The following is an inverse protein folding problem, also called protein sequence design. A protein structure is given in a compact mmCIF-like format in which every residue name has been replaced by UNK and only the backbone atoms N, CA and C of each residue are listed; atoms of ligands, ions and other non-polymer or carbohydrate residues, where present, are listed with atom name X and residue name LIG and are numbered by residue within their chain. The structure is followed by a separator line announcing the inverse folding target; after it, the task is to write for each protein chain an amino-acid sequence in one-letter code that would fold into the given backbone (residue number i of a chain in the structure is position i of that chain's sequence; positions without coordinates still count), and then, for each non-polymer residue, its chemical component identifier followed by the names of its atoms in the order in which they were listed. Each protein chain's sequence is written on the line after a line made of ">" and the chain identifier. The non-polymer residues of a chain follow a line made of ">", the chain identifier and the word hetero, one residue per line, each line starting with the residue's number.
data_IF_719896245457
#
_entry.id   IF_719896245457
#
_cell.length_a   1.000
_cell.length_b   1.000
_cell.length_c   1.000
_cell.angle_alpha   90.00
_cell.angle_beta   90.00
_cell.angle_gamma   90.00
#
_symmetry.space_group_name_H-M   'P 1'
#
loop_
_entity.id
_entity.type
_entity.pdbx_description
1 polymer ?
#
# COMPACT_ATOMS: atom_id res chain seq x y z
N UNK A 1 12.77 60.75 -24.78
CA UNK A 1 11.95 61.11 -23.99
C UNK A 1 11.13 59.86 -23.05
N UNK A 2 11.92 58.78 -22.76
CA UNK A 2 11.65 57.55 -22.14
C UNK A 2 12.58 57.24 -20.99
N UNK A 3 13.17 57.59 -20.32
CA UNK A 3 14.41 57.21 -19.30
C UNK A 3 14.46 58.15 -18.32
N UNK A 4 13.43 59.27 -18.44
CA UNK A 4 13.06 60.08 -16.97
C UNK A 4 11.79 59.94 -16.44
N UNK A 5 11.30 58.10 -16.61
CA UNK A 5 9.64 57.90 -16.26
C UNK A 5 10.08 57.09 -15.13
N UNK A 6 11.36 56.48 -15.03
CA UNK A 6 11.48 55.36 -14.20
C UNK A 6 11.65 55.48 -13.20
N UNK A 7 12.56 56.89 -12.43
CA UNK A 7 13.34 57.17 -11.21
C UNK A 7 12.20 58.03 -10.62
N UNK A 8 10.93 58.59 -10.88
CA UNK A 8 9.88 59.29 -10.24
C UNK A 8 8.82 58.01 -9.22
N UNK A 9 8.65 56.93 -9.99
CA UNK A 9 7.95 55.89 -9.53
C UNK A 9 8.72 55.28 -8.48
N UNK A 10 10.34 55.07 -8.12
CA UNK A 10 11.19 54.85 -6.82
C UNK A 10 10.52 55.39 -5.53
N UNK A 11 10.14 56.88 -5.94
CA UNK A 11 10.52 57.87 -4.80
C UNK A 11 9.50 58.21 -4.32
N UNK A 12 8.24 57.31 -4.53
CA UNK A 12 6.49 57.25 -3.58
C UNK A 12 6.41 55.91 -2.71
N UNK A 13 7.30 54.79 -2.94
CA UNK A 13 7.38 53.59 -1.90
C UNK A 13 8.12 54.21 -0.93
N UNK A 14 8.58 54.81 -0.41
CA UNK A 14 9.62 55.16 0.70
C UNK A 14 7.84 56.29 1.77
N UNK A 15 6.88 55.62 2.23
CA UNK A 15 6.72 56.19 2.83
C UNK A 15 6.57 55.25 4.13
N UNK A 16 6.56 55.21 5.46
CA UNK A 16 6.72 53.93 6.40
C UNK A 16 5.63 53.71 6.51
N UNK A 17 5.04 52.67 6.03
CA UNK A 17 4.16 51.55 6.39
C UNK A 17 4.07 51.29 7.53
N UNK A 18 4.37 51.93 8.53
CA UNK A 18 4.46 51.77 9.92
C UNK A 18 3.59 52.25 10.65
N UNK A 19 2.19 52.61 10.45
CA UNK A 19 1.14 53.07 11.02
C UNK A 19 -0.39 52.35 10.54
N UNK A 20 -0.18 51.22 10.32
CA UNK A 20 -1.54 50.16 10.36
C UNK A 20 -1.34 49.01 11.18
N UNK A 21 -0.76 48.81 11.71
CA UNK A 21 0.10 47.59 12.13
C UNK A 21 -0.58 47.90 13.97
N UNK A 22 -0.57 49.10 14.45
CA UNK A 22 -0.82 49.39 16.09
C UNK A 22 -2.41 48.86 16.37
N UNK A 23 -3.34 49.19 15.39
CA UNK A 23 -4.95 49.06 15.15
C UNK A 23 -5.22 47.67 15.32
N UNK A 24 -4.84 46.85 14.65
CA UNK A 24 -4.96 45.30 14.59
C UNK A 24 -4.30 44.76 15.57
N UNK A 25 -3.17 44.92 15.93
CA UNK A 25 -2.48 44.02 17.46
C UNK A 25 -3.04 44.50 18.37
N UNK A 26 -3.27 45.66 19.31
CA UNK A 26 -4.32 45.92 20.31
C UNK A 26 -5.95 44.98 20.35
N UNK A 27 -6.15 44.83 19.09
CA UNK A 27 -7.51 44.22 19.00
C UNK A 27 -7.60 42.46 19.10
N UNK A 28 -6.44 42.11 18.30
CA UNK A 28 -5.98 40.49 18.41
C UNK A 28 -5.82 39.97 20.72
N UNK A 29 -4.85 40.79 20.71
CA UNK A 29 -4.64 41.03 22.06
C UNK A 29 -5.80 41.16 23.20
N UNK A 30 -6.45 42.16 22.65
CA UNK A 30 -8.29 42.11 23.71
C UNK A 30 -8.67 40.67 23.82
N UNK A 31 -8.88 39.78 22.27
CA UNK A 31 -9.06 38.54 21.96
C UNK A 31 -8.71 37.46 22.84
N UNK A 32 -7.46 37.77 23.59
CA UNK A 32 -6.72 36.87 24.75
C UNK A 32 -7.39 36.93 25.48
N UNK A 33 -7.56 35.00 26.28
CA UNK A 33 -8.12 34.93 27.90
C UNK A 33 -6.74 35.13 28.35
N UNK A 34 -7.01 35.47 29.59
CA UNK A 34 -6.75 36.44 30.75
C UNK A 34 -5.56 35.36 31.71
N UNK A 35 -5.64 34.23 31.16
CA UNK A 35 -4.49 33.22 31.30
C UNK A 35 -3.38 33.51 30.88
N UNK A 36 -3.27 33.41 29.20
CA UNK A 36 -2.24 34.10 28.10
C UNK A 36 -1.57 34.99 28.48
N UNK A 37 -2.55 36.10 28.92
CA UNK A 37 -1.93 37.55 28.90
C UNK A 37 -0.98 37.40 30.07
N UNK A 38 -1.66 36.66 30.87
CA UNK A 38 -0.59 36.93 32.20
C UNK A 38 0.62 35.97 32.22
N UNK A 39 0.70 34.72 31.04
CA UNK A 39 1.60 34.31 30.74
C UNK A 39 2.96 35.50 29.57
N UNK A 40 2.55 36.27 28.94
CA UNK A 40 2.83 36.87 28.15
C UNK A 40 3.70 37.96 28.95
N UNK A 41 2.68 39.04 29.68
CA UNK A 41 3.13 39.70 30.77
C UNK A 41 4.43 39.34 31.66
N UNK A 42 4.79 38.23 31.80
CA UNK A 42 5.53 37.64 32.41
C UNK A 42 6.85 37.04 31.88
N UNK A 43 6.59 36.43 30.55
CA UNK A 43 8.03 36.28 29.92
C UNK A 43 8.48 37.26 29.26
N UNK A 44 7.82 38.34 28.65
CA UNK A 44 7.85 39.50 28.37
C UNK A 44 8.78 40.06 29.40
N UNK A 45 8.48 40.69 30.37
CA UNK A 45 9.25 41.56 31.56
C UNK A 45 10.55 40.73 31.66
N UNK A 46 10.89 39.20 31.03
CA UNK A 46 11.64 38.45 31.83
C UNK A 46 13.18 38.88 30.44
N UNK A 47 12.57 39.67 29.30
CA UNK A 47 13.17 39.45 27.78
C UNK A 47 13.38 40.91 27.50
N UNK A 48 14.06 41.05 26.44
CA UNK A 48 14.13 42.40 25.79
C UNK A 48 13.35 42.98 24.76
N UNK A 49 11.94 42.34 25.02
CA UNK A 49 10.69 43.01 23.59
C UNK A 49 10.14 43.43 24.67
N UNK A 50 9.32 44.52 24.25
CA UNK A 50 7.98 45.28 24.94
C UNK A 50 6.61 44.37 24.46
N UNK A 51 5.49 44.36 25.30
CA UNK A 51 4.50 43.94 24.93
C UNK A 51 3.67 44.46 23.76
N UNK A 52 4.13 45.73 23.01
CA UNK A 52 3.48 46.17 22.20
C UNK A 52 4.12 45.66 20.91
N UNK A 53 5.89 45.45 21.25
CA UNK A 53 6.73 45.40 20.20
C UNK A 53 6.42 43.97 19.85
N UNK A 54 5.52 43.83 18.40
CA UNK A 54 4.84 42.84 17.86
C UNK A 54 5.87 42.18 17.13
N UNK A 55 6.92 43.00 16.25
CA UNK A 55 8.03 42.34 15.74
C UNK A 55 8.89 41.99 16.81
N UNK A 56 9.55 42.21 18.39
CA UNK A 56 10.53 41.62 18.30
C UNK A 56 9.80 40.01 19.08
N UNK A 57 8.66 40.12 19.65
CA UNK A 57 7.98 39.09 20.54
C UNK A 57 7.61 37.88 19.04
N UNK A 58 7.37 38.36 17.89
CA UNK A 58 7.20 37.55 16.91
C UNK A 58 8.31 37.02 16.57
N UNK A 59 10.05 37.35 16.77
CA UNK A 59 11.07 36.85 15.69
C UNK A 59 11.72 36.05 16.85
N UNK A 60 11.78 36.53 18.28
CA UNK A 60 12.37 35.98 19.28
C UNK A 60 11.60 34.66 19.53
N UNK A 61 12.72 33.31 19.09
CA UNK A 61 12.06 31.89 19.18
C UNK A 61 12.45 30.92 20.75
N UNK A 62 13.11 31.86 21.54
CA UNK A 62 12.76 31.35 22.93
C UNK A 62 12.15 31.67 23.86
N UNK A 63 11.72 33.51 23.69
CA UNK A 63 10.47 34.01 24.05
C UNK A 63 9.18 33.32 24.24
N UNK A 64 8.82 32.74 22.52
CA UNK A 64 7.82 32.16 22.28
C UNK A 64 7.71 31.10 22.89
N UNK A 65 8.71 30.49 23.12
CA UNK A 65 9.20 29.22 23.45
C UNK A 65 8.54 28.73 24.90
N UNK A 66 9.06 29.93 25.82
CA UNK A 66 8.65 30.02 27.15
C UNK A 66 7.17 30.74 27.56
N UNK A 67 6.66 31.83 26.51
CA UNK A 67 5.15 31.80 26.59
C UNK A 67 4.48 30.54 26.08
N UNK A 68 4.53 30.01 25.25
CA UNK A 68 3.83 28.53 24.53
C UNK A 68 4.32 27.73 26.30
N UNK A 69 5.21 27.07 27.03
CA UNK A 69 5.22 26.53 27.95
C UNK A 69 4.27 27.17 29.21
N UNK A 70 4.21 28.26 29.60
CA UNK A 70 3.53 28.75 30.63
C UNK A 70 1.79 28.71 30.01
N UNK A 71 1.90 29.26 29.05
CA UNK A 71 0.22 28.98 28.49
C UNK A 71 -0.19 27.47 28.57
N UNK A 72 0.49 26.59 28.03
CA UNK A 72 0.41 25.23 28.54
C UNK A 72 -0.14 24.62 29.62
N UNK A 73 1.31 25.12 30.59
CA UNK A 73 1.08 24.67 31.89
C UNK A 73 -0.21 25.65 33.22
N UNK A 74 -0.87 26.87 32.24
CA UNK A 74 -1.73 27.60 33.01
C UNK A 74 -2.88 28.24 32.56
N UNK A 75 -3.20 27.42 31.02
CA UNK A 75 -4.14 27.94 30.71
C UNK A 75 -5.07 26.89 30.03
N UNK A 76 -6.58 26.41 30.34
CA UNK A 76 -6.83 25.11 29.54
C UNK A 76 -7.18 25.03 28.21
N UNK A 77 -6.83 23.97 27.48
CA UNK A 77 -6.30 23.45 26.43
C UNK A 77 -6.80 24.24 25.34
N UNK A 78 -8.51 24.51 25.26
CA UNK A 78 -9.30 25.78 24.61
C UNK A 78 -8.98 27.21 24.46
N UNK A 79 -8.18 27.29 25.74
CA UNK A 79 -7.75 28.90 25.67
C UNK A 79 -6.09 29.07 24.98
N UNK A 80 -5.11 27.39 24.95
CA UNK A 80 -4.22 27.55 24.91
C UNK A 80 -3.88 27.46 23.18
N UNK A 81 -5.29 26.98 22.52
CA UNK A 81 -5.46 26.72 21.29
C UNK A 81 -5.68 27.57 21.04
N UNK A 82 -7.01 28.61 21.10
CA UNK A 82 -7.06 30.31 21.00
C UNK A 82 -5.85 31.29 20.84
N UNK A 83 -5.16 30.89 21.70
CA UNK A 83 -3.88 31.63 22.26
C UNK A 83 -2.93 31.82 20.66
N UNK A 84 -2.66 30.40 20.89
CA UNK A 84 -1.61 30.11 19.56
C UNK A 84 -2.37 30.42 17.94
N UNK A 85 -3.93 30.47 17.77
CA UNK A 85 -4.10 30.80 17.00
C UNK A 85 -4.18 32.77 16.65
N UNK A 86 -4.21 33.05 17.78
CA UNK A 86 -4.44 34.58 17.79
C UNK A 86 -2.63 35.27 17.37
N UNK A 87 -1.55 34.15 18.50
CA UNK A 87 -0.22 34.84 18.85
C UNK A 87 0.32 34.66 16.66
N UNK A 88 -0.19 33.10 16.69
CA UNK A 88 0.16 32.76 15.10
C UNK A 88 -0.41 33.91 13.98
N UNK A 89 -1.17 34.25 13.80
CA UNK A 89 -2.04 35.47 13.06
C UNK A 89 -1.49 36.41 13.26
N UNK A 90 -0.96 37.06 14.81
CA UNK A 90 -0.29 38.29 15.41
C UNK A 90 1.06 38.19 14.30
N UNK A 91 1.85 37.26 14.49
CA UNK A 91 2.62 37.20 13.82
C UNK A 91 3.45 37.14 12.07
N UNK A 92 1.52 37.29 11.74
CA UNK A 92 1.69 36.83 10.14
C UNK A 92 2.43 35.26 9.84
N UNK A 93 1.78 34.34 10.64
CA UNK A 93 2.64 33.30 9.94
C UNK A 93 2.10 32.52 8.92
N UNK A 94 2.71 32.13 7.90
CA UNK A 94 2.02 31.58 7.09
C UNK A 94 1.19 30.24 7.28
N UNK A 95 0.11 30.57 6.33
CA UNK A 95 -0.87 29.13 6.59
C UNK A 95 -0.81 28.14 6.09
N UNK A 96 -0.21 27.34 6.13
CA UNK A 96 0.22 25.74 5.51
C UNK A 96 -1.07 24.92 4.93
N UNK A 97 -1.37 24.75 3.56
CA UNK A 97 -2.44 24.30 3.40
C UNK A 97 -2.01 22.96 2.24
N UNK A 98 -2.10 21.66 2.72
CA UNK A 98 -2.05 20.62 1.81
C UNK A 98 -3.16 19.95 1.55
N UNK A 99 -4.18 20.08 1.45
CA UNK A 99 -5.77 19.43 1.41
C UNK A 99 -5.90 19.00 0.74
N UNK A 100 -5.37 19.88 -0.80
CA UNK A 100 -5.67 19.73 -1.71
C UNK A 100 -4.80 18.31 -2.77
N UNK A 101 -3.35 18.43 -1.92
CA UNK A 101 -2.77 17.25 -2.94
C UNK A 101 -2.97 16.16 -2.22
N UNK A 102 -3.55 16.04 -1.05
CA UNK A 102 -4.26 14.68 0.06
C UNK A 102 -5.37 14.45 -0.76
N UNK A 103 -6.21 15.33 -0.78
CA UNK A 103 -7.87 14.98 -1.56
C UNK A 103 -7.37 14.09 -3.13
N UNK A 104 -6.34 15.04 -4.05
CA UNK A 104 -6.10 14.66 -5.08
C UNK A 104 -5.63 13.49 -5.00
N UNK A 105 -4.19 12.97 -4.90
CA UNK A 105 -3.78 11.25 -4.37
C UNK A 105 -4.79 10.38 -3.91
N UNK A 106 -5.40 10.97 -2.88
CA UNK A 106 -6.76 10.03 -2.27
C UNK A 106 -7.48 8.97 -3.87
N UNK A 107 -7.68 10.33 -4.53
CA UNK A 107 -9.05 10.33 -4.80
C UNK A 107 -8.88 9.61 -6.41
N UNK A 108 -7.37 9.96 -6.86
CA UNK A 108 -7.22 9.50 -8.57
C UNK A 108 -6.21 7.71 -7.72
N UNK A 109 -5.46 7.48 -6.51
CA UNK A 109 -4.87 6.09 -6.55
C UNK A 109 -6.58 5.45 -6.16
N UNK A 110 -7.30 5.95 -5.54
CA UNK A 110 -8.50 5.03 -5.16
C UNK A 110 -9.22 4.64 -6.58
N UNK A 111 -9.96 5.42 -7.17
CA UNK A 111 -10.15 5.56 -8.11
C UNK A 111 -9.36 4.47 -9.35
N UNK A 112 -8.02 4.85 -9.51
CA UNK A 112 -7.34 3.24 -10.02
C UNK A 112 -7.13 2.06 -9.50
N UNK A 113 -7.53 2.14 -8.27
CA UNK A 113 -7.16 0.80 -7.67
C UNK A 113 -8.76 -0.11 -8.11
N UNK A 114 -9.44 1.08 -7.76
CA UNK A 114 -10.97 0.29 -7.90
C UNK A 114 -11.28 -0.17 -9.49
N UNK A 115 -11.06 0.21 -10.59
CA UNK A 115 -10.39 0.29 -11.73
C UNK A 115 -10.06 -0.69 -12.21
N UNK A 116 -8.54 -1.46 -11.63
CA UNK A 116 -8.58 -2.45 -11.70
C UNK A 116 -8.78 -4.08 -11.17
N UNK A 117 -9.24 -3.53 -9.52
CA UNK A 117 -10.31 -4.69 -9.03
C UNK A 117 -11.07 -5.16 -9.88
N UNK A 118 -12.27 -3.81 -10.98
CA UNK A 118 -13.35 -4.33 -11.25
C UNK A 118 -12.62 -4.76 -12.77
N UNK A 119 -11.98 -4.40 -13.39
CA UNK A 119 -11.52 -4.87 -14.47
C UNK A 119 -10.79 -6.90 -14.46
N UNK A 120 -10.26 -7.26 -12.97
CA UNK A 120 -10.16 -8.76 -12.39
C UNK A 120 -11.46 -9.29 -12.37
N UNK A 121 -12.10 -8.73 -11.96
CA UNK A 121 -13.79 -9.08 -11.71
C UNK A 121 -14.13 -9.74 -13.23
N UNK A 122 -14.22 -8.73 -13.68
CA UNK A 122 -14.64 -8.49 -15.60
C UNK A 122 -13.78 -9.57 -16.21
N UNK A 123 -12.53 -9.73 -16.14
CA UNK A 123 -11.78 -10.79 -16.89
C UNK A 123 -12.27 -12.09 -16.30
N UNK A 124 -12.43 -12.72 -14.74
CA UNK A 124 -12.75 -13.41 -14.70
C UNK A 124 -14.04 -14.41 -15.02
N UNK A 125 -15.13 -13.36 -15.10
CA UNK A 125 -16.65 -13.20 -15.29
C UNK A 125 -16.84 -13.45 -16.74
N UNK A 126 -16.66 -12.60 -17.52
CA UNK A 126 -16.46 -13.16 -19.22
C UNK A 126 -15.46 -14.19 -19.71
N UNK A 127 -14.87 -14.27 -19.48
CA UNK A 127 -13.73 -15.71 -19.31
C UNK A 127 -13.94 -17.15 -18.23
N UNK A 128 -15.23 -17.03 -17.35
CA UNK A 128 -15.22 -18.47 -16.91
C UNK A 128 -14.33 -18.46 -16.27
N UNK A 129 -13.37 -18.02 -15.39
CA UNK A 129 -12.69 -18.10 -14.67
C UNK A 129 -12.70 -18.67 -13.80
N UNK A 130 -12.33 -20.04 -12.68
CA UNK A 130 -12.83 -20.73 -11.31
C UNK A 130 -12.07 -19.23 -10.44
N UNK A 131 -13.54 -18.70 -9.52
CA UNK A 131 -13.11 -17.95 -8.83
C UNK A 131 -12.15 -18.30 -7.46
N UNK A 132 -11.07 -17.66 -7.07
CA UNK A 132 -10.51 -18.74 -5.69
C UNK A 132 -10.98 -17.41 -4.73
N UNK A 133 -10.04 -18.06 -3.26
CA UNK A 133 -9.68 -17.01 -1.93
C UNK A 133 -9.24 -15.48 -2.29
N UNK A 134 -8.22 -15.47 -3.13
CA UNK A 134 -7.89 -14.39 -3.47
C UNK A 134 -8.75 -13.50 -3.95
N UNK A 135 -9.67 -13.89 -5.03
CA UNK A 135 -10.57 -12.82 -5.16
C UNK A 135 -11.87 -12.50 -4.19
N UNK A 136 -12.18 -12.87 -3.45
CA UNK A 136 -12.56 -13.03 -2.37
C UNK A 136 -12.15 -11.63 -1.62
N UNK A 137 -11.14 -12.41 -1.10
CA UNK A 137 -9.80 -10.92 -0.19
C UNK A 137 -9.67 -10.03 -0.65
N UNK A 138 -9.54 -10.13 -1.87
CA UNK A 138 -9.62 -8.86 -2.79
C UNK A 138 -10.57 -7.70 -3.07
N UNK A 139 -11.37 -8.23 -3.28
CA UNK A 139 -12.94 -7.60 -2.46
C UNK A 139 -13.36 -7.08 -1.83
N UNK A 140 -12.95 -7.90 -0.52
CA UNK A 140 -13.13 -7.31 0.86
C UNK A 140 -12.20 -6.13 0.85
N UNK A 141 -11.07 -6.33 0.53
CA UNK A 141 -10.62 -5.37 0.58
C UNK A 141 -10.60 -3.97 0.10
N UNK A 142 -11.23 -4.19 -1.06
CA UNK A 142 -11.88 -3.10 -1.35
C UNK A 142 -13.19 -2.68 -1.17
N UNK A 143 -14.25 -3.31 -0.78
CA UNK A 143 -15.09 -3.40 0.31
C UNK A 143 -14.78 -2.13 1.55
N UNK A 144 -13.16 -2.24 1.90
CA UNK A 144 -13.01 -1.49 2.96
C UNK A 144 -12.27 -0.31 2.39
N UNK A 145 -12.06 0.08 1.47
CA UNK A 145 -10.87 0.85 1.07
C UNK A 145 -11.64 2.37 0.60
N UNK A 146 -13.15 1.64 0.50
CA UNK A 146 -14.25 2.70 0.13
C UNK A 146 -14.53 3.54 1.38
N UNK A 147 -14.62 3.04 2.62
CA UNK A 147 -14.61 3.71 3.68
C UNK A 147 -13.56 4.79 4.03
N UNK A 148 -12.11 3.97 3.91
CA UNK A 148 -11.04 5.01 3.79
C UNK A 148 -10.90 5.84 3.16
N UNK A 149 -11.28 6.34 1.67
CA UNK A 149 -11.67 7.06 0.89
C UNK A 149 -12.18 7.91 1.37
N UNK A 150 -13.57 7.52 1.72
CA UNK A 150 -14.39 8.84 2.02
C UNK A 150 -14.15 9.36 3.40
N UNK A 151 -13.98 8.68 4.57
CA UNK A 151 -13.05 8.76 5.52
C UNK A 151 -12.22 9.98 5.69
N UNK A 152 -11.25 10.05 4.61
CA UNK A 152 -9.77 10.68 4.26
C UNK A 152 -10.65 12.26 3.71
N UNK A 153 -11.37 11.96 2.72
CA UNK A 153 -11.94 13.12 1.66
C UNK A 153 -13.02 13.99 2.13
N UNK A 154 -13.64 13.05 3.11
CA UNK A 154 -14.98 13.95 4.04
C UNK A 154 -15.01 14.36 5.61
N UNK A 155 -14.22 13.29 6.41
CA UNK A 155 -13.87 13.15 7.63
C UNK A 155 -12.95 13.99 7.95
N UNK A 156 -11.90 13.11 7.15
CA UNK A 156 -10.22 14.10 7.99
C UNK A 156 -9.71 15.46 7.04
N UNK A 157 -9.66 15.65 5.88
CA UNK A 157 -9.75 16.88 5.30
C UNK A 157 -10.48 17.66 5.88
N UNK A 158 -11.73 17.66 5.81
CA UNK A 158 -12.35 19.21 6.33
C UNK A 158 -12.21 19.32 8.47
N UNK A 159 -12.17 18.76 8.49
CA UNK A 159 -11.29 18.58 10.11
C UNK A 159 -10.16 18.48 10.41
N UNK A 160 -9.27 19.18 9.29
CA UNK A 160 -7.99 20.12 9.79
C UNK A 160 -6.97 19.03 8.98
N UNK A 161 -7.37 18.38 8.66
CA UNK A 161 -5.84 17.33 8.27
C UNK A 161 -4.88 18.38 7.01
N UNK A 162 -3.57 18.19 6.54
CA UNK A 162 -3.18 18.83 6.00
C UNK A 162 -3.14 20.49 5.50
N UNK A 163 -3.43 20.70 7.43
CA UNK A 163 -3.57 22.04 7.86
C UNK A 163 -3.28 22.40 9.28
N UNK A 164 -2.28 23.35 9.49
CA UNK A 164 -1.88 23.67 10.91
C UNK A 164 -3.26 23.88 12.01
N UNK A 165 -2.61 22.79 13.11
CA UNK A 165 -3.94 22.64 14.37
C UNK A 165 -4.16 23.94 14.77
N UNK A 166 -3.73 25.24 14.99
CA UNK A 166 -4.01 26.46 15.00
C UNK A 166 -5.07 27.30 14.31
N UNK A 167 -5.34 26.58 12.91
CA UNK A 167 -6.42 27.36 12.31
C UNK A 167 -7.97 26.06 12.45
N UNK A 168 -7.83 25.07 13.18
CA UNK A 168 -8.39 24.29 13.38
C UNK A 168 -9.55 24.48 14.38
N UNK A 169 -10.86 24.15 14.60
CA UNK A 169 -11.80 24.77 15.75
C UNK A 169 -11.92 23.32 16.54
N UNK A 170 -11.99 23.85 17.51
CA UNK A 170 -12.49 22.82 18.90
C UNK A 170 -13.04 21.66 18.60
N UNK A 171 -14.42 21.62 18.08
CA UNK A 171 -15.65 20.40 17.56
C UNK A 171 -14.91 20.01 16.22
N UNK A 172 -13.88 20.67 15.58
CA UNK A 172 -13.29 19.98 14.44
C UNK A 172 -12.14 19.34 14.75
N UNK A 173 -11.30 19.41 15.93
CA UNK A 173 -10.37 18.52 16.84
C UNK A 173 -10.93 17.21 17.22
N UNK A 174 -12.25 17.51 17.70
CA UNK A 174 -13.21 16.75 18.43
C UNK A 174 -13.65 15.20 16.90
N UNK A 175 -13.84 16.51 16.21
CA UNK A 175 -14.41 15.29 15.06
C UNK A 175 -13.34 14.46 14.29
N UNK A 176 -12.02 15.24 13.88
CA UNK A 176 -11.09 14.96 13.64
C UNK A 176 -10.25 13.20 14.11
N UNK A 177 -10.08 13.28 15.73
CA UNK A 177 -9.70 12.37 16.22
C UNK A 177 -11.25 10.90 16.05
N UNK A 178 -12.64 11.54 15.82
CA UNK A 178 -13.33 10.53 15.82
C UNK A 178 -13.31 9.58 14.39
N UNK A 179 -12.78 10.43 13.39
CA UNK A 179 -12.64 10.15 12.49
C UNK A 179 -11.31 9.00 12.11
N UNK A 180 -9.93 9.70 12.73
CA UNK A 180 -9.26 9.22 12.57
C UNK A 180 -8.62 7.60 13.73
N UNK A 181 -9.80 7.15 14.10
CA UNK A 181 -9.96 6.79 15.19
C UNK A 181 -11.06 5.49 14.31
N UNK A 182 -11.73 5.74 13.54
CA UNK A 182 -12.38 4.92 12.47
C UNK A 182 -12.00 4.42 11.17
N UNK A 183 -10.81 5.12 10.86
CA UNK A 183 -9.44 5.24 10.16
C UNK A 183 -8.81 4.19 10.16
N UNK A 184 -8.40 3.82 11.41
CA UNK A 184 -7.11 3.00 11.93
C UNK A 184 -8.29 1.54 11.96
N UNK A 185 -9.41 1.61 12.63
CA UNK A 185 -9.92 0.54 11.95
C UNK A 185 -9.74 -0.36 10.93
N UNK A 186 -10.42 0.54 9.90
CA UNK A 186 -10.44 0.24 8.62
C UNK A 186 -9.30 -0.30 7.93
N UNK A 187 -8.15 1.08 7.99
CA UNK A 187 -6.92 0.33 7.58
C UNK A 187 -6.19 -0.87 8.06
N UNK A 188 -6.30 -1.36 9.26
CA UNK A 188 -5.36 -2.52 9.71
C UNK A 188 -6.42 -4.00 9.29
N UNK A 189 -7.43 -3.54 8.91
CA UNK A 189 -8.75 -4.93 8.42
C UNK A 189 -7.96 -4.99 6.77
N UNK A 190 -8.48 -3.54 5.96
CA UNK A 190 -8.24 -3.83 4.80
C UNK A 190 -6.38 -4.20 4.40
N UNK A 191 -5.65 -3.75 5.75
CA UNK A 191 -3.71 -4.89 5.13
C UNK A 191 -4.18 -6.31 5.03
N UNK A 192 -5.04 -6.27 6.14
CA UNK A 192 -4.64 -7.70 6.64
C UNK A 192 -5.63 -8.92 5.53
N UNK A 193 -6.71 -7.89 4.99
CA UNK A 193 -7.14 -8.86 3.53
C UNK A 193 -6.37 -8.31 2.11
N UNK A 194 -5.70 -7.38 2.03
CA UNK A 194 -4.56 -7.66 0.80
C UNK A 194 -3.73 -8.26 0.70
N UNK A 195 -2.96 -8.26 2.10
CA UNK A 195 -1.99 -9.62 2.53
C UNK A 195 -2.59 -11.12 2.27
N UNK A 196 -3.71 -10.98 2.71
CA UNK A 196 -4.60 -12.58 2.48
C UNK A 196 -4.63 -12.75 0.83
N UNK A 197 -5.20 -11.75 0.33
CA UNK A 197 -5.14 -11.60 -1.20
C UNK A 197 -3.70 -12.63 -1.92
N UNK A 198 -2.83 -11.77 -1.59
CA UNK A 198 -1.53 -11.65 -2.11
C UNK A 198 -1.57 -13.49 -1.91
N UNK A 199 -0.85 -13.86 -0.51
CA UNK A 199 -1.39 -14.92 0.13
C UNK A 199 -1.61 -16.21 -0.48
N UNK A 200 -3.24 -16.05 -0.83
CA UNK A 200 -3.77 -17.16 -1.40
C UNK A 200 -3.61 -17.27 -2.74
N UNK A 201 -3.56 -16.05 -3.04
CA UNK A 201 -2.66 -15.57 -4.87
C UNK A 201 -1.69 -16.36 -5.17
N UNK A 202 -0.76 -16.62 -4.35
CA UNK A 202 0.46 -17.64 -4.41
C UNK A 202 0.59 -18.94 -3.63
N UNK A 203 -0.81 -18.93 -3.05
CA UNK A 203 -1.02 -20.28 -2.71
C UNK A 203 -1.29 -21.34 -4.06
N UNK A 204 -2.28 -20.41 -5.24
CA UNK A 204 -2.67 -21.41 -6.26
C UNK A 204 -1.67 -21.28 -7.08
N UNK A 205 -0.60 -20.85 -7.52
CA UNK A 205 0.66 -20.66 -8.12
C UNK A 205 1.38 -21.69 -7.36
N UNK A 206 1.94 -21.65 -6.91
CA UNK A 206 3.14 -22.57 -6.44
C UNK A 206 2.48 -24.01 -5.69
N UNK A 207 2.81 -24.86 -6.29
CA UNK A 207 2.53 -26.26 -5.71
C UNK A 207 3.33 -26.57 -4.82
N UNK A 208 4.76 -26.45 -4.67
CA UNK A 208 6.06 -26.39 -4.03
C UNK A 208 5.36 -26.99 -2.35
N UNK A 209 5.53 -28.41 -2.02
CA UNK A 209 5.00 -28.58 -0.40
C UNK A 209 5.97 -27.49 0.36
N UNK A 210 7.51 -27.45 0.07
CA UNK A 210 7.97 -26.16 1.52
C UNK A 210 7.14 -25.03 0.87
N UNK A 211 7.12 -24.13 -0.27
CA UNK A 211 6.40 -23.06 -0.55
C UNK A 211 5.17 -22.76 0.57
N UNK A 212 4.52 -24.19 0.24
CA UNK A 212 2.62 -23.92 0.63
C UNK A 212 3.15 -23.75 2.17
N UNK A 213 3.89 -24.57 2.96
CA UNK A 213 3.85 -24.73 4.58
C UNK A 213 3.94 -23.19 4.89
N UNK A 214 5.51 -22.59 4.16
CA UNK A 214 5.73 -21.10 4.60
C UNK A 214 4.61 -20.29 4.11
N UNK A 215 3.69 -20.10 3.39
CA UNK A 215 2.68 -19.06 3.00
C UNK A 215 1.37 -19.77 3.93
N UNK A 216 1.24 -20.94 4.00
CA UNK A 216 -0.14 -20.84 5.30
C UNK A 216 0.29 -20.30 6.54
N UNK A 217 1.71 -20.79 7.08
CA UNK A 217 2.45 -20.12 8.02
C UNK A 217 2.32 -18.14 7.52
N UNK A 218 2.34 -17.92 6.75
CA UNK A 218 2.50 -16.59 6.69
C UNK A 218 0.64 -16.29 6.71
N UNK A 219 -0.57 -16.77 6.36
CA UNK A 219 -1.80 -16.61 6.51
C UNK A 219 -2.50 -16.70 8.10
N UNK A 220 -1.57 -17.97 8.67
CA UNK A 220 -2.02 -17.50 10.71
C UNK A 220 -0.87 -16.76 10.51
N UNK A 221 -0.22 -16.07 10.60
CA UNK A 221 0.84 -14.66 11.29
C UNK A 221 -0.13 -14.01 10.92
N UNK A 222 -0.60 -13.20 9.50
CA UNK A 222 -1.26 -12.50 9.07
C UNK A 222 -2.25 -12.16 9.57
N UNK A 223 -3.24 -13.18 10.13
CA UNK A 223 -4.18 -13.28 10.53
C UNK A 223 -4.09 -12.50 12.08
N UNK A 224 -3.09 -12.98 12.81
CA UNK A 224 -3.04 -13.28 14.39
C UNK A 224 -2.83 -11.77 13.77
N UNK A 225 -1.97 -11.29 14.17
CA UNK A 225 -0.92 -9.70 13.48
C UNK A 225 -1.99 -9.04 13.47
N UNK A 226 -2.93 -9.22 12.06
CA UNK A 226 -4.43 -8.03 12.17
C UNK A 226 -5.36 -8.22 13.34
N UNK A 227 -5.43 -9.50 13.74
CA UNK A 227 -6.58 -9.81 14.57
C UNK A 227 -6.55 -8.17 16.03
N UNK A 228 -4.97 -8.88 16.44
CA UNK A 228 -4.05 -8.32 17.38
C UNK A 228 -4.36 -6.61 17.64
N UNK A 229 -3.78 -6.16 16.33
CA UNK A 229 -3.88 -4.87 16.06
C UNK A 229 -5.00 -3.83 16.16
N UNK A 230 -6.13 -5.04 15.59
CA UNK A 230 -7.86 -4.52 15.80
C UNK A 230 -8.07 -3.91 16.52
N UNK A 231 -7.59 -5.25 17.24
CA UNK A 231 -8.19 -5.00 18.94
C UNK A 231 -7.25 -4.41 19.54
N UNK A 232 -6.12 -3.81 19.70
CA UNK A 232 -5.52 -2.99 20.28
C UNK A 232 -6.20 -1.79 19.97
N UNK A 233 -5.99 -1.36 18.50
CA UNK A 233 -6.48 -0.10 18.52
C UNK A 233 -7.89 0.06 18.44
N UNK A 234 -9.01 -0.73 18.42
CA UNK A 234 -10.32 -0.51 18.81
C UNK A 234 -10.33 -0.43 20.70
N UNK A 235 -9.68 -0.85 21.61
CA UNK A 235 -9.54 -0.78 23.03
C UNK A 235 -8.04 0.09 23.40
N UNK A 236 -7.35 0.96 22.57
CA UNK A 236 -6.08 1.67 23.23
C UNK A 236 -6.42 2.62 24.24
N UNK A 237 -7.68 2.53 24.41
CA UNK A 237 -8.25 4.35 25.04
C UNK A 237 -8.99 3.65 26.14
N UNK A 238 -9.45 3.88 27.51
CA UNK A 238 -10.45 3.37 28.70
C UNK A 238 -10.87 4.98 29.31
N UNK A 239 -11.88 5.13 28.92
CA UNK A 239 -12.63 4.63 28.23
C UNK A 239 -12.60 5.07 26.73
N UNK A 240 -13.30 4.38 25.40
CA UNK A 240 -12.90 4.24 24.30
C UNK A 240 -13.06 5.81 23.67
N UNK A 241 -14.26 6.67 24.39
CA UNK A 241 -14.44 8.28 24.02
C UNK A 241 -13.05 9.13 24.69
N UNK A 242 -12.42 8.49 25.42
CA UNK A 242 -11.36 9.49 25.53
C UNK A 242 -9.96 9.74 24.49
N UNK A 243 -10.13 8.91 23.32
CA UNK A 243 -9.41 8.58 22.45
C UNK A 243 -9.89 10.09 21.80
N UNK A 244 -11.04 10.87 21.79
CA UNK A 244 -10.92 11.73 21.01
C UNK A 244 -11.54 13.06 21.81
N UNK A 245 -12.00 13.11 23.19
CA UNK A 245 -11.74 13.92 24.14
C UNK A 245 -10.12 13.95 24.77
N UNK A 246 -9.73 13.33 25.08
CA UNK A 246 -7.88 13.42 25.54
C UNK A 246 -7.79 14.73 25.15
N UNK A 247 -8.25 15.89 24.03
CA UNK A 247 -7.34 16.46 23.93
C UNK A 247 -7.55 18.11 24.77
N UNK A 248 -9.04 17.96 25.42
CA UNK A 248 -9.58 18.27 26.31
C UNK A 248 -9.49 18.47 27.92
N UNK A 249 -8.94 17.54 27.96
CA UNK A 249 -8.67 17.53 29.33
C UNK A 249 -6.60 17.61 29.64
N UNK A 250 -6.46 18.07 30.65
CA UNK A 250 -5.10 18.60 30.97
C UNK A 250 -4.46 17.75 32.25
N UNK A 251 -5.11 16.94 32.47
CA UNK A 251 -4.84 15.75 33.76
C UNK A 251 -5.32 14.55 32.89
N UNK A 252 -4.71 13.61 32.78
CA UNK A 252 -4.87 12.17 32.87
C UNK A 252 -6.18 11.16 33.64
N UNK A 253 -6.45 12.13 34.54
CA UNK A 253 -7.98 11.81 35.80
C UNK A 253 -8.84 11.33 34.56
N UNK A 254 -8.96 11.77 33.77
CA UNK A 254 -10.51 11.11 32.91
C UNK A 254 -9.74 10.02 32.18
N UNK A 255 -9.12 9.29 31.70
CA UNK A 255 -8.82 7.86 31.30
C UNK A 255 -7.40 7.70 31.02
N UNK A 256 -7.28 6.92 30.57
CA UNK A 256 -5.74 6.09 30.06
C UNK A 256 -5.69 5.60 28.56
N UNK A 257 -4.72 6.41 27.86
CA UNK A 257 -4.60 5.51 26.69
C UNK A 257 -3.20 4.98 26.63
N UNK A 258 -2.77 4.09 25.67
CA UNK A 258 -1.63 3.38 25.14
C UNK A 258 -1.30 4.20 24.42
N UNK A 259 0.23 4.53 24.30
CA UNK A 259 1.23 5.29 23.82
C UNK A 259 0.48 4.88 22.01
N UNK A 260 0.00 6.02 21.24
CA UNK A 260 -0.23 5.83 19.78
C UNK A 260 0.90 5.90 19.31
N UNK A 261 2.15 6.34 19.50
CA UNK A 261 3.34 6.14 18.72
C UNK A 261 3.70 4.63 18.76
N UNK A 262 3.75 4.05 20.03
CA UNK A 262 4.25 2.50 20.08
C UNK A 262 3.56 2.06 19.51
N UNK A 263 2.02 2.15 19.27
CA UNK A 263 1.68 1.22 18.59
C UNK A 263 1.96 1.77 16.80
N UNK A 264 1.67 2.69 16.74
CA UNK A 264 2.16 2.91 15.16
C UNK A 264 3.52 2.53 14.49
N UNK A 265 4.91 2.66 15.07
CA UNK A 265 5.83 2.14 15.08
C UNK A 265 6.13 0.51 15.25
N UNK A 266 5.46 -0.12 15.75
CA UNK A 266 5.79 -1.28 15.92
C UNK A 266 4.90 -2.34 14.97
N UNK A 267 3.54 -1.88 14.74
CA UNK A 267 2.64 -2.45 13.61
C UNK A 267 3.34 -1.82 12.35
N UNK A 268 4.36 -0.76 12.17
CA UNK A 268 4.48 -0.29 11.01
C UNK A 268 5.64 -1.40 10.43
N UNK A 269 6.76 -1.70 11.25
CA UNK A 269 7.57 -2.00 11.57
C UNK A 269 7.43 -3.50 10.99
N UNK A 270 6.44 -4.42 11.33
CA UNK A 270 6.02 -5.66 11.11
C UNK A 270 5.40 -5.55 9.99
N UNK A 271 4.51 -4.45 9.30
CA UNK A 271 3.99 -4.41 8.33
C UNK A 271 5.01 -4.53 7.17
N UNK A 272 5.77 -3.89 7.32
CA UNK A 272 7.03 -3.82 6.02
C UNK A 272 7.48 -4.87 6.04
N UNK A 273 8.27 -5.85 7.38
CA UNK A 273 8.66 -7.11 7.28
C UNK A 273 7.77 -8.24 6.75
N UNK A 274 6.41 -7.85 6.97
CA UNK A 274 5.49 -9.31 6.52
C UNK A 274 5.43 -8.67 5.01
N UNK A 275 5.36 -7.70 4.53
CA UNK A 275 5.53 -7.51 2.57
C UNK A 275 6.80 -7.89 2.01
N UNK A 276 7.55 -7.36 2.61
CA UNK A 276 9.13 -8.11 2.09
C UNK A 276 9.01 -9.70 2.33
N UNK A 277 8.18 -10.57 3.30
CA UNK A 277 8.41 -11.86 3.56
C UNK A 277 7.68 -12.57 2.55
N UNK A 278 6.56 -11.47 2.18
CA UNK A 278 5.11 -11.98 1.08
C UNK A 278 6.26 -11.76 -0.32
N UNK A 279 6.77 -11.12 -0.57
CA UNK A 279 7.28 -10.16 -1.78
C UNK A 279 8.36 -11.70 -1.80
N UNK A 280 9.16 -11.78 -0.77
CA UNK A 280 10.99 -13.34 -1.19
C UNK A 280 10.07 -14.19 -1.75
N UNK A 281 9.29 -14.98 -1.07
CA UNK A 281 8.49 -15.84 -1.55
C UNK A 281 8.83 -16.32 -2.88
N UNK A 282 7.76 -15.61 -4.01
CA UNK A 282 7.80 -16.35 -5.02
C UNK A 282 9.46 -16.08 -5.65
N UNK A 283 9.82 -14.89 -5.26
CA UNK A 283 11.15 -14.28 -6.01
C UNK A 283 12.52 -15.40 -5.25
N UNK A 284 12.35 -16.34 -4.49
CA UNK A 284 13.01 -17.31 -4.13
C UNK A 284 12.72 -18.50 -5.11
N UNK A 285 11.79 -18.98 -5.30
CA UNK A 285 11.46 -20.03 -6.72
C UNK A 285 11.70 -19.15 -7.79
N UNK A 286 11.63 -18.25 -8.17
CA UNK A 286 12.06 -17.32 -9.15
C UNK A 286 13.28 -17.05 -9.54
N UNK A 287 14.46 -17.10 -8.51
CA UNK A 287 15.98 -17.20 -8.64
C UNK A 287 16.13 -18.43 -10.03
N UNK A 288 15.55 -19.23 -10.12
CA UNK A 288 15.65 -20.43 -10.92
C UNK A 288 15.25 -19.83 -12.55
N UNK A 289 14.28 -19.20 -12.95
CA UNK A 289 13.91 -18.56 -13.82
C UNK A 289 14.02 -17.35 -14.12
N UNK A 290 14.88 -16.76 -14.65
CA UNK A 290 15.36 -15.81 -15.75
C UNK A 290 14.17 -14.62 -16.09
N UNK A 291 13.73 -13.92 -14.48
CA UNK A 291 12.30 -12.85 -15.00
C UNK A 291 12.84 -11.40 -15.26
N UNK A 292 11.60 -10.96 -16.43
CA UNK A 292 11.87 -9.40 -16.54
C UNK A 292 12.19 -8.57 -15.27
N UNK A 293 12.57 -7.27 -15.65
CA UNK A 293 13.03 -6.30 -14.73
C UNK A 293 11.45 -5.77 -14.19
N UNK A 294 10.86 -5.31 -14.89
CA UNK A 294 9.54 -4.79 -14.99
C UNK A 294 8.61 -5.74 -13.19
N UNK A 295 9.01 -6.71 -13.33
CA UNK A 295 8.55 -7.06 -11.79
C UNK A 295 9.38 -6.74 -10.70
N UNK A 296 10.68 -6.80 -10.85
CA UNK A 296 11.54 -6.25 -9.52
C UNK A 296 11.27 -5.17 -9.72
N UNK A 297 10.56 -3.95 -10.35
CA UNK A 297 10.96 -2.41 -9.96
C UNK A 297 8.76 -2.26 -9.10
N UNK A 298 8.05 -3.42 -9.56
CA UNK A 298 6.60 -3.26 -8.59
C UNK A 298 7.34 -3.19 -7.31
N UNK A 299 8.00 -4.66 -7.33
CA UNK A 299 8.52 -4.87 -5.35
C UNK A 299 9.63 -3.83 -4.78
N UNK A 300 10.24 -3.44 -5.48
CA UNK A 300 10.74 -2.60 -5.01
C UNK A 300 10.30 -1.07 -4.64
N UNK A 301 9.16 -0.61 -5.61
CA UNK A 301 8.56 0.57 -5.08
C UNK A 301 7.48 -0.09 -3.67
N UNK A 302 6.84 -0.63 -3.41
CA UNK A 302 6.06 -0.79 -2.36
C UNK A 302 7.09 -1.16 -0.94
N UNK A 303 8.26 -1.81 -1.15
CA UNK A 303 9.13 -2.13 -0.43
C UNK A 303 10.05 -0.36 0.04
N UNK A 304 10.16 0.83 -1.20
CA UNK A 304 10.38 2.06 -1.24
C UNK A 304 9.89 2.86 -0.11
N UNK A 305 8.20 2.37 0.19
CA UNK A 305 7.34 3.17 -0.09
C UNK A 305 7.40 2.58 1.87
N UNK A 306 7.11 1.64 2.65
CA UNK A 306 7.38 0.97 3.69
C UNK A 306 8.84 1.47 4.75
N UNK A 307 9.66 1.65 4.16
CA UNK A 307 10.74 2.45 4.19
C UNK A 307 11.07 3.81 5.12
N UNK A 308 10.43 4.56 3.74
CA UNK A 308 9.70 6.11 3.82
C UNK A 308 8.93 6.50 5.15
N UNK A 309 7.90 5.27 5.25
CA UNK A 309 7.08 5.33 5.90
C UNK A 309 7.55 5.37 7.68
N UNK A 310 8.63 4.62 8.03
CA UNK A 310 9.21 4.24 9.07
C UNK A 310 10.14 5.76 9.10
N UNK A 311 10.90 6.16 8.35
CA UNK A 311 11.19 7.51 8.14
C UNK A 311 10.90 8.17 8.81
N UNK A 312 9.56 8.90 7.85
CA UNK A 312 8.94 10.01 8.48
C UNK A 312 8.29 9.72 10.18
N UNK A 313 7.65 8.72 10.54
CA UNK A 313 7.57 8.80 11.95
C UNK A 313 8.54 8.49 12.86
N UNK A 314 9.76 8.03 12.09
CA UNK A 314 11.09 8.75 13.35
C UNK A 314 11.21 10.40 13.22
N UNK A 315 11.01 10.90 12.59
CA UNK A 315 10.93 12.62 11.78
C UNK A 315 10.06 12.96 12.70
N UNK A 316 8.69 12.91 12.97
CA UNK A 316 8.19 13.11 13.82
C UNK A 316 8.51 13.18 14.95
N UNK A 317 8.74 11.85 15.97
CA UNK A 317 8.78 11.70 17.49
C UNK A 317 10.17 12.85 17.65
N UNK A 318 11.29 13.36 16.69
CA UNK A 318 12.24 13.74 16.98
C UNK A 318 12.01 15.53 16.74
N UNK A 319 10.59 15.77 16.06
CA UNK A 319 9.94 17.16 15.95
C UNK A 319 9.08 17.59 16.87
N UNK A 320 8.27 16.53 17.67
CA UNK A 320 7.52 16.37 19.05
C UNK A 320 7.98 17.30 20.38
N UNK A 321 9.52 16.99 20.63
CA UNK A 321 10.31 17.43 21.60
C UNK A 321 11.10 18.78 21.53
N UNK A 322 10.27 19.54 20.31
CA UNK A 322 11.25 21.03 20.18
C UNK A 322 9.55 21.66 19.29
N UNK A 323 8.57 22.42 20.43
CA UNK A 323 7.80 22.95 19.92
C UNK A 323 5.85 22.37 19.33
N UNK A 324 5.02 23.12 20.20
CA UNK A 324 4.00 22.74 19.83
C UNK A 324 3.63 22.11 19.12
N UNK A 325 3.11 20.65 18.90
CA UNK A 325 2.90 19.99 18.49
C UNK A 325 1.69 20.05 17.41
N UNK A 326 1.98 20.03 16.36
CA UNK A 326 0.78 20.38 15.05
C UNK A 326 0.61 18.90 14.46
N UNK A 327 -0.04 18.22 15.58
CA UNK A 327 -0.58 16.86 14.83
C UNK A 327 -1.25 16.56 13.63
N UNK A 328 -2.34 17.66 13.54
CA UNK A 328 -2.89 17.52 12.18
C UNK A 328 -2.01 17.71 10.77
N UNK A 329 -0.54 18.79 10.94
CA UNK A 329 0.24 18.64 10.07
C UNK A 329 1.16 17.31 9.99
N UNK A 330 1.55 16.72 10.95
CA UNK A 330 2.28 15.97 10.97
C UNK A 330 2.11 14.63 10.90
N UNK A 331 0.64 14.38 10.52
CA UNK A 331 0.40 12.75 9.95
C UNK A 331 -0.23 13.12 8.80
N UNK A 332 0.05 14.17 8.45
CA UNK A 332 -0.29 13.97 7.10
C UNK A 332 0.23 13.36 5.96
N UNK A 333 1.34 13.70 6.17
CA UNK A 333 2.54 13.00 5.51
C UNK A 333 2.55 11.39 5.60
N UNK A 334 2.38 10.33 6.84
CA UNK A 334 1.92 9.44 7.49
C UNK A 334 0.86 8.96 6.15
N UNK A 335 -0.64 9.93 6.50
CA UNK A 335 -2.03 9.68 5.90
C UNK A 335 -1.22 9.15 3.90
N UNK A 336 -1.22 10.11 3.70
CA UNK A 336 -0.45 10.09 2.27
C UNK A 336 0.01 8.99 1.82
N UNK A 337 1.14 8.23 2.20
CA UNK A 337 2.36 7.45 1.95
C UNK A 337 1.28 5.99 2.30
N UNK A 338 0.66 5.74 3.91
CA UNK A 338 -0.27 4.82 3.65
C UNK A 338 -1.39 4.65 3.04
N UNK A 339 -1.74 5.42 2.36
CA UNK A 339 -2.88 5.88 1.28
C UNK A 339 -2.43 5.06 -0.50
N UNK A 340 -1.07 5.72 -0.69
CA UNK A 340 -0.41 5.22 -1.62
C UNK A 340 -0.17 3.56 -1.63
N UNK A 341 0.47 3.42 -0.25
CA UNK A 341 0.91 1.84 0.05
C UNK A 341 -0.10 0.90 -0.49
N UNK A 342 -1.71 1.29 0.40
CA UNK A 342 -2.69 0.37 0.44
C UNK A 342 -3.09 0.19 -1.24
N UNK A 343 -3.30 1.63 -1.92
CA UNK A 343 -4.06 1.40 -3.32
C UNK A 343 -2.64 0.96 -4.47
N UNK A 344 -1.80 1.24 -4.19
CA UNK A 344 -0.32 0.42 -5.04
C UNK A 344 -0.40 -1.08 -4.72
N UNK A 345 -0.34 -1.83 -3.43
CA UNK A 345 -0.75 -2.93 -2.99
C UNK A 345 -1.82 -3.96 -3.70
N UNK A 346 -3.13 -2.82 -3.85
CA UNK A 346 -4.39 -3.33 -4.78
C UNK A 346 -4.21 -3.53 -5.81
N UNK A 347 -3.51 -2.68 -6.63
CA UNK A 347 -3.30 -2.35 -7.89
C UNK A 347 -2.11 -3.97 -8.07
N UNK A 348 -1.60 -3.86 -7.38
CA UNK A 348 -0.38 -5.14 -7.26
C UNK A 348 -0.76 -6.65 -7.02
N UNK A 349 -1.67 -6.39 -6.81
CA UNK A 349 -2.49 -7.78 -6.21
C UNK A 349 -3.37 -7.90 -7.63
N UNK A 350 -3.88 -7.13 -8.23
CA UNK A 350 -4.75 -7.57 -9.69
C UNK A 350 -3.60 -7.41 -10.77
N UNK A 351 -2.83 -7.06 -10.80
CA UNK A 351 -1.46 -7.39 -11.66
C UNK A 351 -1.83 -8.47 -12.42
N UNK A 352 -1.92 -9.73 -11.96
CA UNK A 352 -1.98 -11.27 -12.42
C UNK A 352 -2.76 -11.56 -13.68
N UNK A 353 -4.38 -11.03 -12.97
CA UNK A 353 -5.28 -11.17 -13.79
C UNK A 353 -5.56 -10.08 -15.54
N UNK A 354 -4.42 -8.72 -14.97
CA UNK A 354 -4.18 -8.30 -15.92
C UNK A 354 -3.48 -8.29 -17.29
N UNK A 355 -2.35 -9.48 -16.58
CA UNK A 355 -1.63 -9.99 -17.99
C UNK A 355 -2.41 -11.05 -18.50
N UNK A 356 -3.65 -11.75 -17.80
CA UNK A 356 -3.80 -12.90 -18.62
C UNK A 356 -4.79 -12.23 -19.45
N UNK A 357 -5.88 -11.08 -18.92
CA UNK A 357 -6.24 -10.31 -20.09
C UNK A 357 -5.37 -9.80 -21.82
N UNK A 358 -4.57 -9.35 -21.28
CA UNK A 358 -3.40 -8.68 -22.53
C UNK A 358 -3.36 -9.55 -22.94
N UNK A 359 -2.65 -10.72 -22.68
CA UNK A 359 -2.48 -11.64 -23.38
C UNK A 359 -3.86 -12.43 -24.42
N UNK A 360 -4.97 -12.33 -23.82
CA UNK A 360 -5.91 -12.65 -24.83
C UNK A 360 -6.90 -11.35 -25.66
N UNK A 361 -6.20 -10.68 -25.51
CA UNK A 361 -7.14 -9.32 -26.32
C UNK A 361 -5.83 -9.11 -27.45
N UNK A 362 -4.91 -8.94 -26.84
CA UNK A 362 -3.20 -8.63 -27.41
C UNK A 362 -2.66 -9.72 -28.32
N UNK A 363 -3.01 -11.14 -28.78
CA UNK A 363 -2.19 -11.92 -29.15
C UNK A 363 -0.78 -11.83 -30.34
N UNK A 364 -1.30 -10.89 -30.57
CA UNK A 364 -0.41 -10.48 -32.24
C UNK A 364 0.77 -9.57 -31.09
N UNK A 365 0.67 -9.13 -29.97
CA UNK A 365 1.44 -8.01 -29.52
C UNK A 365 2.30 -8.52 -28.61
N UNK A 366 2.15 -9.72 -27.75
CA UNK A 366 2.99 -10.27 -26.83
C UNK A 366 3.26 -11.75 -26.72
N UNK A 367 3.28 -12.31 -28.24
CA UNK A 367 4.05 -13.25 -28.32
C UNK A 367 3.39 -14.89 -28.10
N UNK A 368 3.16 -16.28 -29.18
CA UNK A 368 2.47 -17.37 -29.58
C UNK A 368 2.84 -18.09 -28.25
N UNK A 369 3.91 -17.97 -27.14
CA UNK A 369 4.43 -19.18 -26.82
C UNK A 369 3.68 -19.77 -25.40
N UNK A 370 2.58 -18.58 -24.72
CA UNK A 370 2.41 -18.97 -24.05
C UNK A 370 0.87 -19.72 -23.51
N UNK A 371 0.48 -20.11 -24.76
CA UNK A 371 -0.91 -20.99 -24.64
C UNK A 371 -1.65 -21.54 -24.09
N UNK A 372 -0.17 -22.54 -23.91
CA UNK A 372 -1.02 -24.08 -23.51
C UNK A 372 -0.64 -24.40 -21.87
N UNK A 373 -0.06 -23.56 -21.13
CA UNK A 373 0.31 -24.45 -19.67
C UNK A 373 -0.52 -23.83 -18.84
N UNK A 374 -1.57 -22.32 -18.99
CA UNK A 374 -2.25 -21.88 -17.96
C UNK A 374 -3.76 -22.35 -18.25
N UNK A 375 -4.63 -23.52 -19.16
CA UNK A 375 -5.74 -24.09 -19.40
C UNK A 375 -5.83 -25.44 -18.81
N UNK A 376 -4.92 -26.08 -18.24
CA UNK A 376 -5.40 -27.60 -17.30
C UNK A 376 -5.43 -27.20 -16.12
N UNK A 377 -6.27 -26.83 -15.86
CA UNK A 377 -6.74 -27.31 -14.39
C UNK A 377 -8.09 -26.38 -13.92
N UNK A 378 -9.20 -28.14 -13.96
CA UNK A 378 -10.81 -27.54 -13.67
C UNK A 378 -11.37 -28.04 -14.78
N UNK A 379 -11.11 -29.68 -14.60
CA UNK A 379 -12.20 -30.82 -14.95
C UNK A 379 -12.33 -31.73 -14.81
N UNK A 380 -12.77 -32.13 -13.17
CA UNK A 380 -12.65 -33.62 -12.86
C UNK A 380 -14.45 -33.66 -12.76
N UNK A 381 -14.39 -34.51 -14.06
CA UNK A 381 -15.65 -35.40 -14.01
C UNK A 381 -15.52 -36.39 -14.12
N UNK A 382 -15.44 -37.42 -13.33
CA UNK A 382 -16.13 -39.03 -13.43
C UNK A 382 -17.26 -39.34 -13.86
N UNK A 383 -17.20 -40.35 -14.89
CA UNK A 383 -17.87 -40.86 -15.40
C UNK A 383 -18.67 -41.32 -17.23
N UNK A 384 -18.18 -42.90 -17.63
CA UNK A 384 -18.80 -43.03 -18.88
C UNK A 384 -17.70 -43.28 -19.98
N UNK A 385 -18.46 -44.43 -20.34
CA UNK A 385 -17.21 -44.98 -21.62
C UNK A 385 -18.84 -44.69 -22.43
N UNK A 386 -18.72 -44.33 -23.82
CA UNK A 386 -19.49 -43.98 -24.72
C UNK A 386 -19.04 -44.68 -26.23
N UNK A 387 -19.65 -45.55 -26.91
CA UNK A 387 -19.05 -46.47 -28.44
C UNK A 387 -18.67 -46.03 -29.65
N UNK A 388 -18.19 -46.01 -30.44
CA UNK A 388 -17.40 -45.40 -31.57
C UNK A 388 -19.13 -45.84 -32.51
N UNK A 389 -19.56 -44.86 -33.39
CA UNK A 389 -20.54 -44.74 -34.69
C UNK A 389 -19.42 -44.39 -35.63
N UNK A 390 -19.62 -44.96 -36.85
CA UNK A 390 -19.81 -44.31 -38.14
C UNK A 390 -19.31 -42.81 -38.99
N UNK A 391 -18.05 -42.97 -39.97
CA UNK A 391 -18.41 -42.59 -40.76
C UNK A 391 -18.94 -41.22 -41.29
N UNK A 392 -18.30 -39.74 -41.70
CA UNK A 392 -18.71 -39.56 -42.72
C UNK A 392 -17.52 -38.09 -43.14
N UNK A 393 -17.19 -38.37 -44.63
CA UNK A 393 -16.84 -37.15 -45.76
C UNK A 393 -15.70 -36.44 -44.95
N UNK A 394 -14.69 -36.60 -45.69
CA UNK A 394 -13.57 -35.82 -46.37
C UNK A 394 -14.10 -34.11 -46.20
N UNK A 395 -12.97 -33.19 -46.07
CA UNK A 395 -12.67 -32.16 -46.48
C UNK A 395 -11.32 -31.72 -46.73
N UNK A 396 -10.46 -31.88 -47.84
CA UNK A 396 -9.01 -31.11 -47.70
C UNK A 396 -8.07 -29.82 -47.19
N UNK A 397 -7.48 -29.71 -46.49
CA UNK A 397 -6.50 -28.51 -46.69
C UNK A 397 -5.34 -28.50 -46.35
N UNK A 398 -4.55 -27.86 -46.91
CA UNK A 398 -3.27 -27.72 -47.19
C UNK A 398 -2.22 -28.05 -46.20
N UNK A 399 -1.24 -28.91 -46.17
CA UNK A 399 -0.01 -28.47 -44.57
C UNK A 399 0.59 -28.24 -45.46
N UNK A 400 2.17 -27.43 -44.84
CA UNK A 400 3.75 -27.11 -44.77
C UNK A 400 4.16 -28.31 -44.58
N UNK A 401 5.41 -27.93 -45.71
CA UNK A 401 6.56 -29.57 -45.27
C UNK A 401 7.48 -29.35 -43.81
N UNK A 402 7.21 -30.44 -42.92
CA UNK A 402 7.90 -30.18 -41.91
C UNK A 402 7.49 -31.96 -41.74
N UNK A 403 8.66 -32.94 -41.75
CA UNK A 403 8.21 -34.51 -41.20
C UNK A 403 8.57 -34.73 -40.19
N UNK A 404 8.02 -34.58 -39.36
CA UNK A 404 7.99 -35.45 -38.11
C UNK A 404 7.39 -36.64 -37.77
N UNK A 405 8.35 -37.99 -38.10
CA UNK A 405 7.81 -39.48 -37.76
C UNK A 405 7.19 -39.39 -36.44
N UNK A 406 5.54 -39.16 -36.56
CA UNK A 406 4.33 -39.82 -35.26
C UNK A 406 4.38 -41.34 -35.56
N UNK A 407 5.25 -41.90 -34.69
CA UNK A 407 5.05 -43.73 -34.77
C UNK A 407 3.43 -43.50 -33.82
N UNK A 408 2.39 -43.31 -34.67
CA UNK A 408 1.09 -43.82 -34.46
C UNK A 408 0.98 -44.68 -33.52
N UNK A 409 0.42 -44.90 -32.82
CA UNK A 409 0.17 -46.22 -31.93
C UNK A 409 -1.09 -47.11 -32.29
N UNK A 410 -0.77 -47.36 -33.74
CA UNK A 410 -2.02 -47.74 -34.88
C UNK A 410 -1.11 -48.25 -35.97
N UNK A 411 0.19 -48.85 -36.41
CA UNK A 411 1.07 -49.42 -37.16
C UNK A 411 0.10 -50.82 -36.77
N UNK A 412 -0.43 -51.23 -38.13
CA UNK A 412 -0.82 -52.32 -38.51
C UNK A 412 0.07 -53.26 -37.81
N UNK A 413 -1.08 -54.55 -36.90
CA UNK A 413 -0.30 -55.81 -36.90
C UNK A 413 0.06 -56.55 -38.01
N UNK A 414 1.90 -56.67 -38.28
CA UNK A 414 1.63 -57.82 -38.84
C UNK A 414 1.54 -59.44 -38.15
N UNK A 415 0.74 -60.50 -38.70
CA UNK A 415 0.32 -61.45 -37.96
C UNK A 415 1.96 -61.91 -37.40
N UNK A 416 1.71 -61.97 -35.67
CA UNK A 416 2.73 -62.67 -34.88
C UNK A 416 2.02 -63.95 -34.75
N UNK A 417 2.60 -65.03 -34.47
CA UNK A 417 1.86 -66.49 -34.30
C UNK A 417 1.91 -66.69 -32.68
N UNK A 418 0.74 -67.01 -32.36
CA UNK A 418 0.25 -67.40 -31.20
C UNK A 418 0.77 -68.16 -30.13
N UNK A 419 2.31 -68.36 -29.99
CA UNK A 419 3.03 -69.26 -28.82
C UNK A 419 4.02 -68.25 -28.63
N UNK A 420 4.45 -67.35 -27.99
CA UNK A 420 5.50 -66.74 -27.15
C UNK A 420 4.96 -66.00 -26.06
N UNK A 421 5.48 -65.71 -25.20
CA UNK A 421 5.68 -64.53 -24.16
C UNK A 421 6.05 -63.42 -24.67
N UNK A 422 5.29 -61.94 -25.25
CA UNK A 422 5.72 -60.85 -25.25
C UNK A 422 5.87 -60.01 -24.16
N UNK A 423 7.32 -59.35 -24.02
CA UNK A 423 7.33 -58.25 -22.70
C UNK A 423 8.02 -57.29 -23.69
N UNK A 424 6.74 -55.77 -22.84
CA UNK A 424 7.08 -54.71 -23.44
C UNK A 424 7.77 -54.15 -22.24
N UNK A 425 8.98 -53.39 -22.34
CA UNK A 425 9.76 -52.42 -22.13
C UNK A 425 9.49 -51.16 -22.33
N UNK A 426 8.72 -49.98 -21.78
CA UNK A 426 8.99 -48.69 -21.69
C UNK A 426 10.11 -48.07 -20.95
N UNK A 427 10.83 -47.01 -21.39
CA UNK A 427 11.73 -46.21 -21.10
C UNK A 427 11.13 -44.77 -21.43
N UNK A 428 11.57 -43.78 -20.08
CA UNK A 428 10.88 -42.33 -20.19
C UNK A 428 12.49 -42.10 -20.37
N UNK A 429 12.58 -40.66 -21.48
CA UNK A 429 14.09 -40.20 -22.33
C UNK A 429 13.86 -38.49 -21.12
N UNK A 430 14.55 -38.43 -20.41
CA UNK A 430 14.67 -36.78 -20.14
C UNK A 430 15.27 -36.38 -20.69
N UNK A 431 15.05 -35.17 -21.49
CA UNK A 431 15.78 -34.22 -21.99
C UNK A 431 16.54 -33.17 -21.18
N UNK A 432 17.65 -32.93 -20.53
CA UNK A 432 18.29 -31.88 -19.72
C UNK A 432 18.42 -30.42 -21.09
N UNK A 433 17.62 -29.85 -20.14
CA UNK A 433 17.54 -27.84 -20.94
C UNK A 433 18.85 -27.59 -20.38
N UNK A 434 19.70 -27.88 -21.07
CA UNK A 434 21.57 -27.24 -21.21
C UNK A 434 22.32 -26.74 -22.10
N UNK A 435 22.29 -26.09 -22.82
CA UNK A 435 23.14 -25.97 -23.76
C UNK A 435 22.90 -27.12 -25.33
N UNK A 436 22.83 -25.74 -26.55
CA UNK A 436 22.99 -26.46 -27.81
C UNK A 436 23.82 -27.27 -28.26
N UNK A 437 24.37 -28.23 -29.28
CA UNK A 437 24.87 -29.47 -29.52
C UNK A 437 25.67 -29.88 -28.94
N UNK A 438 25.00 -30.85 -28.79
CA UNK A 438 25.78 -32.74 -29.67
C UNK A 438 24.89 -33.57 -29.61
N UNK A 439 24.29 -34.38 -30.44
CA UNK A 439 23.19 -35.44 -30.41
C UNK A 439 24.26 -36.35 -30.21
N UNK A 440 24.52 -36.90 -28.62
CA UNK A 440 25.30 -38.02 -28.30
C UNK A 440 24.32 -39.43 -28.83
N UNK A 441 24.11 -40.31 -29.97
CA UNK A 441 23.80 -41.32 -30.01
C UNK A 441 24.57 -42.35 -28.86
N UNK A 442 23.91 -42.65 -27.83
CA UNK A 442 23.23 -43.52 -27.23
C UNK A 442 24.14 -44.66 -27.86
N UNK A 443 25.32 -45.22 -27.59
CA UNK A 443 25.58 -46.38 -27.95
C UNK A 443 25.02 -47.52 -27.70
N UNK A 444 23.78 -48.52 -28.11
CA UNK A 444 23.44 -49.58 -27.47
C UNK A 444 23.94 -50.91 -27.20
N UNK A 445 25.74 -50.44 -26.76
CA UNK A 445 26.46 -51.98 -26.23
C UNK A 445 25.62 -52.76 -25.33
N UNK A 446 24.78 -52.30 -25.23
CA UNK A 446 24.07 -53.14 -23.71
C UNK A 446 22.92 -54.11 -24.53
N UNK A 447 23.00 -53.59 -25.75
CA UNK A 447 21.65 -55.04 -26.22
C UNK A 447 22.26 -56.31 -26.89
N UNK A 448 23.50 -55.53 -27.59
CA UNK A 448 24.61 -57.19 -28.18
C UNK A 448 24.97 -57.91 -27.30
N UNK A 449 25.05 -57.63 -25.79
CA UNK A 449 25.59 -58.40 -25.15
C UNK A 449 24.71 -59.26 -24.68
N UNK A 450 23.61 -59.16 -24.54
CA UNK A 450 22.28 -59.60 -23.57
C UNK A 450 21.86 -60.59 -24.54
N UNK A 451 22.18 -60.20 -25.79
CA UNK A 451 21.38 -61.02 -27.27
C UNK A 451 22.61 -62.04 -27.50
N UNK A 452 23.97 -62.16 -27.10
CA UNK A 452 24.90 -62.66 -27.24
C UNK A 452 24.59 -64.33 -25.96
N UNK A 453 24.26 -63.57 -25.06
CA UNK A 453 24.06 -64.72 -23.83
C UNK A 453 22.45 -65.41 -23.89
N UNK A 454 21.76 -64.85 -24.79
CA UNK A 454 20.53 -65.56 -25.11
C UNK A 454 20.69 -66.74 -26.47
N UNK A 455 21.96 -66.41 -27.10
CA UNK A 455 22.36 -68.00 -27.95
C UNK A 455 23.39 -69.35 -27.94
N UNK A 456 23.44 -68.99 -26.66
CA UNK A 456 24.64 -70.27 -25.98
C UNK A 456 23.60 -71.34 -25.34
#
# INVERSE_FOLDING_TARGET
>A
MRIFRGLLAFALASSPLALAQDSSSSAILATLPKCALKCMAVSVSNSTCDLLDTQCTCKNEPLQADIEKCVLASCSVRESLSTKNASMTLCGAPIRNRQQEILRVNDVLGTASGIFVLQRFATKFFYKLPWGLDDLFIGLSMLMAIPCMVINSHGLTPNGMGRDIWTVTPDQVTNFGRNFYMMAMFYFTLQTFLKLAMVFFYLRIFPTRGVRRALWATVVFNCVFGVSFILIAAFQCQPISYFWTKWEHKTDDAGTCIDINAITWSSGAINIALDVWILSIPLSQLKKMNLDWRKKIGVALMFSVGIFILRLSATIKMRAGVGANNATWEYTEFDQWSTIEVNVGIICACMPSLRILLVRLFPKILGNSTQQQYYKYGSNNYGGPSKPGTNSRSRSRSQPLGTTSQVDKTALRAHVDPVGITCDRTYEVEYGHKDNDETELFYMKHLDADLASARS
#
